data_IF_972268226199
#
_entry.id   IF_972268226199
#
_cell.length_a   1.000
_cell.length_b   1.000
_cell.length_c   1.000
_cell.angle_alpha   90.00
_cell.angle_beta   90.00
_cell.angle_gamma   90.00
#
_symmetry.space_group_name_H-M   'P 1'
#
loop_
_entity.id
_entity.type
_entity.pdbx_description
1 polymer ?
#
# COMPACT_ATOMS: atom_id res chain seq x y z
N UNK A 1 -30.77 -20.84 -25.86
CA UNK A 1 -31.17 -19.66 -25.05
C UNK A 1 -31.05 -19.71 -23.70
N UNK A 2 -30.53 -19.07 -23.38
CA UNK A 2 -30.41 -18.71 -21.76
C UNK A 2 -29.73 -17.26 -21.26
N UNK A 3 -31.07 -17.01 -20.89
CA UNK A 3 -30.62 -15.81 -20.15
C UNK A 3 -29.88 -15.45 -18.81
N UNK A 4 -29.34 -14.97 -18.67
CA UNK A 4 -28.50 -14.57 -18.00
C UNK A 4 -28.96 -13.08 -17.07
N UNK A 5 -29.57 -12.83 -16.18
CA UNK A 5 -29.99 -11.71 -15.51
C UNK A 5 -29.06 -10.82 -14.97
N UNK A 6 -28.55 -10.18 -15.22
CA UNK A 6 -27.43 -8.89 -14.85
C UNK A 6 -28.50 -8.62 -13.08
N UNK A 7 -27.85 -9.23 -12.14
CA UNK A 7 -28.11 -8.74 -10.96
C UNK A 7 -27.67 -7.53 -10.26
N UNK A 8 -28.25 -6.08 -10.53
CA UNK A 8 -27.83 -4.97 -10.24
C UNK A 8 -27.09 -4.48 -8.75
N UNK A 9 -25.95 -4.08 -8.82
CA UNK A 9 -25.11 -3.78 -7.13
C UNK A 9 -25.80 -2.78 -6.51
N UNK A 10 -27.16 -2.20 -6.56
CA UNK A 10 -27.66 -1.33 -6.03
C UNK A 10 -28.71 -2.34 -4.45
N UNK A 11 -28.82 -3.74 -4.92
CA UNK A 11 -29.35 -3.77 -4.09
C UNK A 11 -28.57 -4.69 -2.66
N UNK A 12 -27.26 -4.58 -2.81
CA UNK A 12 -26.84 -4.54 -1.49
C UNK A 12 -26.28 -4.20 -0.56
N UNK A 13 -26.49 -2.86 -0.64
CA UNK A 13 -26.62 -1.69 0.46
C UNK A 13 -27.66 -1.33 0.79
N UNK A 14 -29.20 -2.11 0.76
CA UNK A 14 -29.89 -1.50 1.44
C UNK A 14 -31.16 -2.81 2.89
N UNK A 15 -29.84 -4.14 3.20
CA UNK A 15 -30.07 -4.65 4.02
C UNK A 15 -29.52 -4.75 5.43
N UNK A 16 -28.95 -3.87 5.30
CA UNK A 16 -28.19 -3.48 6.45
C UNK A 16 -28.35 -2.82 7.94
N UNK A 17 -30.05 -1.97 7.26
CA UNK A 17 -29.95 -1.45 8.63
C UNK A 17 -31.54 -1.64 8.90
N UNK A 18 -31.68 -2.79 9.65
CA UNK A 18 -32.81 -3.10 10.78
C UNK A 18 -32.35 -4.38 11.11
N UNK A 19 -31.78 -3.73 12.23
CA UNK A 19 -31.83 -4.87 13.94
C UNK A 19 -31.00 -4.39 14.77
N UNK A 20 -31.11 -3.53 15.37
CA UNK A 20 -30.90 -3.56 17.19
C UNK A 20 -31.76 -3.33 17.75
N UNK A 21 -32.77 -3.65 18.68
CA UNK A 21 -33.04 -3.40 19.52
C UNK A 21 -33.46 -4.88 20.83
N UNK A 22 -32.75 -5.10 21.33
CA UNK A 22 -32.45 -5.67 22.18
C UNK A 22 -31.44 -5.76 23.38
N UNK A 23 -32.16 -5.16 24.51
CA UNK A 23 -31.34 -4.33 25.72
C UNK A 23 -30.77 -5.79 26.39
N UNK A 24 -29.98 -6.42 26.92
CA UNK A 24 -29.33 -7.29 27.64
C UNK A 24 -28.77 -6.34 28.50
N UNK A 25 -28.98 -6.07 29.61
CA UNK A 25 -28.06 -5.52 30.82
C UNK A 25 -27.03 -6.88 31.11
N UNK A 26 -26.26 -6.52 30.83
CA UNK A 26 -24.77 -7.93 31.60
C UNK A 26 -24.20 -6.90 32.62
N UNK A 27 -24.02 -6.56 33.94
CA UNK A 27 -22.97 -6.01 34.64
C UNK A 27 -21.97 -6.97 35.09
N UNK A 28 -20.81 -6.35 35.17
CA UNK A 28 -19.84 -7.17 36.00
C UNK A 28 -18.85 -7.40 34.72
N UNK A 29 -17.95 -7.19 34.08
CA UNK A 29 -16.34 -7.49 34.20
C UNK A 29 -15.87 -6.52 33.25
N UNK A 30 -14.44 -5.50 33.41
CA UNK A 30 -14.02 -4.39 32.48
C UNK A 30 -13.77 -5.13 31.33
N UNK A 31 -13.99 -5.45 30.26
CA UNK A 31 -13.79 -5.95 29.38
C UNK A 31 -14.56 -4.54 28.13
N UNK A 32 -13.42 -3.59 28.11
CA UNK A 32 -13.22 -2.92 27.39
C UNK A 32 -13.67 -3.13 26.27
N UNK A 33 -14.74 -3.29 24.88
CA UNK A 33 -15.05 -4.19 23.83
C UNK A 33 -13.61 -3.09 23.06
N UNK A 34 -12.97 -3.18 21.88
CA UNK A 34 -12.19 -3.18 20.88
C UNK A 34 -13.15 -1.47 20.73
N UNK A 35 -12.89 0.15 20.82
CA UNK A 35 -13.34 0.73 19.96
C UNK A 35 -13.02 0.39 18.68
N UNK A 36 -13.90 0.13 17.63
CA UNK A 36 -14.40 0.14 16.42
C UNK A 36 -13.86 2.16 15.66
N UNK A 37 -12.70 2.33 15.90
CA UNK A 37 -12.51 3.54 15.07
C UNK A 37 -13.55 3.30 13.53
N UNK A 38 -14.26 4.43 13.90
CA UNK A 38 -15.41 4.73 12.61
C UNK A 38 -14.01 5.57 11.41
N UNK A 39 -13.72 4.61 10.91
CA UNK A 39 -13.09 5.87 9.71
C UNK A 39 -13.34 7.11 9.32
N UNK A 40 -13.00 7.85 8.92
CA UNK A 40 -13.55 9.47 9.06
C UNK A 40 -13.95 9.12 7.35
N UNK A 41 -14.58 10.70 7.08
CA UNK A 41 -14.86 10.58 5.66
C UNK A 41 -13.66 10.78 4.49
N UNK A 42 -14.14 9.80 3.54
CA UNK A 42 -12.97 9.88 1.92
C UNK A 42 -13.15 11.23 1.43
N UNK A 43 -11.70 11.48 2.18
CA UNK A 43 -11.23 12.75 1.27
C UNK A 43 -11.02 12.83 -0.12
N UNK A 44 -10.87 11.94 -1.01
CA UNK A 44 -10.78 11.62 -2.15
C UNK A 44 -10.11 10.44 -2.65
N UNK A 45 -9.56 10.49 -3.43
CA UNK A 45 -8.82 8.42 -4.18
C UNK A 45 -7.60 9.01 -5.32
N UNK A 46 -6.50 8.06 -4.63
CA UNK A 46 -5.37 7.69 -5.56
C UNK A 46 -5.41 6.74 -6.08
N UNK A 47 -4.44 6.63 -7.56
CA UNK A 47 -4.48 5.56 -8.11
C UNK A 47 -3.07 4.93 -8.41
N UNK A 48 -3.04 4.05 -8.96
CA UNK A 48 -1.89 3.36 -9.02
C UNK A 48 -1.82 2.45 -10.40
N UNK A 49 -0.79 2.40 -10.85
CA UNK A 49 -0.85 2.05 -12.12
C UNK A 49 0.83 1.56 -12.67
N UNK A 50 1.40 0.56 -13.44
CA UNK A 50 2.26 -0.15 -13.62
C UNK A 50 2.51 -0.26 -15.10
N UNK A 51 1.32 -0.26 -16.26
CA UNK A 51 1.47 -1.02 -17.45
C UNK A 51 1.83 -0.04 -18.30
N UNK A 52 1.47 1.54 -17.78
CA UNK A 52 1.45 2.90 -18.66
C UNK A 52 1.55 3.85 -17.61
N UNK A 53 1.85 4.87 -17.65
CA UNK A 53 2.41 6.55 -17.84
C UNK A 53 0.70 7.19 -18.02
N UNK A 54 -0.39 7.73 -17.38
CA UNK A 54 -1.39 8.56 -17.90
C UNK A 54 -0.34 10.10 -17.57
N UNK A 55 -0.85 11.19 -18.48
CA UNK A 55 -0.81 12.34 -18.36
C UNK A 55 -1.20 12.73 -16.97
N UNK A 56 -0.53 13.71 -16.36
CA UNK A 56 -0.92 14.31 -15.17
C UNK A 56 -2.77 15.10 -15.09
N UNK A 57 -3.09 15.83 -16.23
CA UNK A 57 -4.12 16.25 -16.36
C UNK A 57 -5.11 15.10 -16.47
N UNK A 58 -5.31 13.97 -17.33
CA UNK A 58 -6.19 12.73 -17.14
C UNK A 58 -6.30 12.33 -15.76
N UNK A 59 -5.44 12.43 -15.05
CA UNK A 59 -4.96 11.76 -13.60
C UNK A 59 -6.18 12.55 -12.46
N UNK A 60 -6.22 14.12 -12.79
CA UNK A 60 -6.60 15.15 -12.51
C UNK A 60 -8.29 15.18 -13.04
N UNK A 61 -8.25 15.28 -14.19
CA UNK A 61 -9.91 14.63 -14.83
C UNK A 61 -10.79 13.70 -14.39
N UNK A 62 -10.14 12.59 -14.52
CA UNK A 62 -10.75 11.65 -13.45
C UNK A 62 -10.92 11.83 -11.65
N UNK A 63 -10.58 13.29 -11.12
CA UNK A 63 -10.56 13.03 -9.74
C UNK A 63 -9.89 12.45 -8.55
N UNK A 64 -8.55 12.67 -8.92
CA UNK A 64 -7.68 11.95 -8.12
C UNK A 64 -7.27 12.72 -7.52
N UNK A 65 -6.67 12.71 -6.62
CA UNK A 65 -5.81 13.84 -5.92
C UNK A 65 -4.28 13.57 -6.07
N UNK A 66 -3.59 12.56 -6.98
CA UNK A 66 -2.52 11.99 -7.18
C UNK A 66 -2.25 10.25 -7.30
N UNK A 67 -1.06 10.11 -7.59
CA UNK A 67 -1.03 8.69 -7.31
C UNK A 67 0.18 8.20 -6.64
N UNK A 68 0.16 6.62 -6.29
CA UNK A 68 1.32 5.68 -5.44
C UNK A 68 2.02 5.24 -6.84
N UNK A 69 3.01 5.60 -6.92
CA UNK A 69 4.28 4.64 -7.48
C UNK A 69 5.18 4.29 -7.26
N UNK A 70 5.64 3.37 -8.27
CA UNK A 70 6.51 2.71 -8.15
C UNK A 70 7.92 3.01 -7.71
N UNK A 71 8.56 3.02 -7.09
CA UNK A 71 10.00 3.07 -7.06
C UNK A 71 10.98 1.97 -7.31
N UNK A 72 11.08 1.16 -7.92
CA UNK A 72 11.17 -0.58 -7.87
C UNK A 72 11.38 -0.87 -9.50
N UNK A 73 12.64 -1.37 -9.91
CA UNK A 73 12.52 -1.75 -11.62
C UNK A 73 11.49 -2.57 -11.90
N UNK A 74 11.59 -2.66 -13.26
CA UNK A 74 10.35 -4.04 -13.42
C UNK A 74 10.71 -5.49 -13.34
N UNK A 75 10.22 -6.22 -12.88
CA UNK A 75 10.69 -7.91 -12.38
C UNK A 75 10.92 -8.31 -13.91
N UNK A 76 12.02 -9.83 -14.03
CA UNK A 76 12.16 -10.18 -15.21
C UNK A 76 10.68 -10.92 -15.57
N UNK A 77 10.54 -10.96 -16.75
CA UNK A 77 9.07 -11.61 -17.51
C UNK A 77 7.78 -10.35 -17.22
N UNK A 78 8.39 -9.27 -16.57
CA UNK A 78 6.95 -8.26 -16.81
C UNK A 78 7.73 -7.14 -17.17
N UNK A 79 8.15 -7.41 -18.56
CA UNK A 79 8.16 -6.00 -19.67
C UNK A 79 7.04 -4.85 -20.29
N UNK A 80 5.90 -5.51 -19.67
CA UNK A 80 4.59 -5.45 -19.83
C UNK A 80 4.13 -3.98 -19.01
N UNK A 81 5.64 -3.57 -17.84
CA UNK A 81 5.21 -2.82 -16.60
C UNK A 81 5.86 -1.68 -17.66
N UNK A 82 5.91 -1.01 -18.19
CA UNK A 82 6.29 0.10 -18.87
C UNK A 82 6.35 1.50 -17.73
N UNK A 83 5.40 1.30 -16.89
CA UNK A 83 5.16 2.33 -15.65
C UNK A 83 6.29 2.44 -14.39
N UNK A 84 7.16 1.68 -14.69
CA UNK A 84 8.30 1.02 -13.69
C UNK A 84 9.33 1.65 -14.18
N UNK A 85 10.80 1.96 -13.64
CA UNK A 85 10.28 2.70 -12.38
C UNK A 85 9.07 4.40 -12.52
N UNK A 86 8.98 5.05 -11.46
CA UNK A 86 8.55 5.62 -11.81
C UNK A 86 9.68 6.76 -12.16
N UNK A 87 9.41 8.08 -13.30
CA UNK A 87 10.42 9.20 -13.32
C UNK A 87 10.39 10.62 -12.54
N UNK A 88 11.33 11.58 -12.91
CA UNK A 88 11.23 12.73 -12.80
C UNK A 88 10.31 13.81 -13.27
N UNK A 89 10.09 13.39 -14.56
CA UNK A 89 9.28 14.22 -15.95
C UNK A 89 8.00 13.75 -15.54
N UNK A 90 7.63 12.39 -15.17
CA UNK A 90 6.41 11.87 -14.34
C UNK A 90 5.88 12.75 -13.11
N UNK A 91 6.79 12.69 -12.44
CA UNK A 91 6.38 13.60 -11.04
C UNK A 91 6.28 15.06 -11.53
N UNK A 92 7.21 15.72 -11.96
CA UNK A 92 7.21 16.74 -12.78
C UNK A 92 5.57 17.14 -13.26
N UNK A 93 5.15 16.49 -14.21
CA UNK A 93 4.08 16.81 -14.68
C UNK A 93 3.03 16.51 -13.85
N UNK A 94 3.01 15.49 -12.96
CA UNK A 94 1.75 15.52 -11.83
C UNK A 94 1.58 16.70 -10.87
N UNK A 95 3.08 16.93 -10.12
CA UNK A 95 2.93 18.24 -9.40
C UNK A 95 2.53 19.37 -10.69
N UNK A 96 3.06 20.05 -11.75
CA UNK A 96 2.31 21.02 -12.65
C UNK A 96 0.48 20.86 -12.38
N UNK A 97 0.33 19.51 -12.38
CA UNK A 97 -1.71 19.31 -12.56
C UNK A 97 -2.09 19.57 -10.75
N UNK A 98 -1.17 19.97 -10.16
CA UNK A 98 -1.44 19.86 -8.26
C UNK A 98 -1.80 18.77 -8.11
N UNK A 99 -1.53 17.18 -8.39
CA UNK A 99 -0.95 16.03 -7.93
C UNK A 99 -0.29 16.03 -6.67
N UNK A 100 -0.85 14.38 -5.84
CA UNK A 100 0.48 14.11 -5.21
C UNK A 100 0.71 12.93 -5.36
N UNK A 101 2.52 12.87 -5.00
CA UNK A 101 2.78 11.11 -6.07
C UNK A 101 3.66 10.69 -4.39
N UNK A 102 3.13 9.37 -4.10
CA UNK A 102 3.44 8.32 -3.07
C UNK A 102 4.35 7.54 -3.57
N UNK A 103 5.84 7.26 -2.79
CA UNK A 103 6.55 6.29 -3.65
C UNK A 103 6.32 4.82 -2.89
N UNK A 104 5.97 4.02 -3.35
CA UNK A 104 5.96 2.40 -3.19
C UNK A 104 6.95 1.41 -4.11
N UNK A 105 7.87 0.83 -3.00
CA UNK A 105 8.40 -0.13 -3.11
C UNK A 105 8.05 -1.80 -3.58
N UNK A 106 8.17 -2.20 -4.73
CA UNK A 106 7.63 -3.57 -4.55
C UNK A 106 8.14 -3.94 -6.35
N UNK A 107 9.14 -5.25 -6.12
CA UNK A 107 9.98 -5.66 -7.27
C UNK A 107 9.35 -6.94 -7.86
N UNK A 108 9.16 -8.07 -6.84
CA UNK A 108 8.84 -9.18 -6.86
C UNK A 108 7.07 -9.38 -6.36
N UNK A 109 6.85 -10.60 -6.72
CA UNK A 109 5.48 -11.29 -6.45
C UNK A 109 5.41 -12.95 -6.55
N UNK A 110 4.38 -12.95 -5.17
CA UNK A 110 4.16 -14.58 -5.10
C UNK A 110 5.65 -15.17 -5.25
N UNK A 111 6.08 -16.09 -5.96
CA UNK A 111 7.40 -17.17 -5.34
C UNK A 111 8.26 -16.21 -5.28
N UNK A 112 9.06 -14.53 -6.20
CA UNK A 112 9.82 -14.06 -6.25
C UNK A 112 9.39 -12.70 -5.40
N UNK A 113 8.82 -12.49 -4.58
CA UNK A 113 8.51 -11.77 -3.49
C UNK A 113 9.37 -11.14 -2.86
N UNK A 114 10.21 -9.64 -2.68
CA UNK A 114 11.37 -9.40 -1.96
C UNK A 114 11.33 -9.70 -0.53
N UNK A 115 10.16 -9.92 0.24
CA UNK A 115 10.25 -10.36 1.49
C UNK A 115 10.73 -11.46 1.92
N UNK A 116 10.63 -12.63 0.71
CA UNK A 116 11.18 -14.00 1.26
C UNK A 116 12.58 -14.54 1.83
N UNK A 117 13.05 -13.14 0.97
CA UNK A 117 14.45 -13.26 1.83
C UNK A 117 15.01 -12.72 2.96
N UNK A 118 13.72 -12.13 3.83
CA UNK A 118 13.87 -11.29 5.17
C UNK A 118 14.83 -10.39 4.94
N UNK A 119 15.84 -10.24 6.23
CA UNK A 119 16.54 -8.95 6.16
C UNK A 119 17.98 -9.30 5.13
N UNK A 120 18.01 -10.27 4.56
CA UNK A 120 19.19 -10.22 3.20
C UNK A 120 18.28 -9.53 1.71
N UNK A 121 17.08 -9.85 1.86
CA UNK A 121 16.49 -9.14 0.83
C UNK A 121 16.46 -7.54 1.02
N UNK A 122 15.86 -7.23 2.02
CA UNK A 122 16.16 -5.77 2.53
C UNK A 122 17.50 -5.12 2.27
N UNK A 123 18.08 -6.06 2.66
CA UNK A 123 19.51 -4.87 2.05
C UNK A 123 20.20 -5.18 0.76
N UNK A 124 19.29 -5.58 -0.23
CA UNK A 124 19.80 -5.83 -1.63
C UNK A 124 18.51 -4.35 -1.84
N UNK A 125 17.19 -3.99 -1.64
CA UNK A 125 15.87 -3.75 -2.42
C UNK A 125 15.97 -2.41 -1.40
N UNK A 126 16.23 -2.13 -0.41
CA UNK A 126 15.90 -1.15 0.36
C UNK A 126 17.10 0.61 -0.41
N UNK A 127 18.35 0.21 -0.64
CA UNK A 127 18.91 1.12 -1.56
C UNK A 127 18.34 1.35 -2.66
N UNK A 128 18.00 0.06 -3.69
CA UNK A 128 17.53 0.56 -4.97
C UNK A 128 16.25 1.41 -4.69
N UNK A 129 15.39 1.08 -3.59
CA UNK A 129 14.43 2.14 -3.43
C UNK A 129 14.60 3.50 -3.15
N UNK A 130 15.49 3.94 -2.05
CA UNK A 130 16.12 5.23 -1.68
C UNK A 130 16.75 6.02 -3.47
N UNK A 131 17.35 5.03 -4.08
CA UNK A 131 18.31 5.50 -5.56
C UNK A 131 16.76 5.94 -6.13
N UNK A 132 15.97 5.07 -6.46
CA UNK A 132 14.97 5.26 -7.20
C UNK A 132 13.93 6.43 -6.98
N UNK A 133 13.64 6.78 -5.75
CA UNK A 133 13.29 7.73 -4.97
C UNK A 133 13.52 9.20 -5.13
N UNK A 134 14.49 9.27 -4.56
CA UNK A 134 15.40 10.71 -5.80
C UNK A 134 15.78 10.37 -6.77
N UNK A 135 15.91 9.35 -7.51
CA UNK A 135 15.79 9.78 -8.36
C UNK A 135 14.20 10.22 -9.45
N UNK A 136 13.34 10.24 -8.91
CA UNK A 136 12.05 10.67 -9.17
C UNK A 136 11.79 12.13 -8.34
N UNK A 137 12.95 12.55 -7.80
CA UNK A 137 12.74 13.41 -7.22
C UNK A 137 11.96 13.74 -5.89
N UNK A 138 12.05 12.62 -5.68
CA UNK A 138 11.68 12.17 -3.90
C UNK A 138 12.09 13.01 -2.72
N UNK A 139 11.72 13.43 -2.01
CA UNK A 139 12.36 14.45 -0.54
C UNK A 139 12.75 13.69 0.19
N UNK A 140 13.83 13.56 1.33
CA UNK A 140 14.07 13.14 2.59
C UNK A 140 12.77 13.50 3.74
N UNK A 141 12.80 12.84 4.24
CA UNK A 141 11.31 12.69 5.48
C UNK A 141 10.02 12.46 4.97
N UNK A 142 9.96 11.82 4.15
CA UNK A 142 8.93 11.06 3.27
C UNK A 142 8.87 9.43 2.96
N UNK A 143 8.15 9.09 3.34
CA UNK A 143 7.92 7.61 3.71
C UNK A 143 8.42 7.19 2.00
N UNK A 144 9.02 5.91 1.92
CA UNK A 144 8.72 5.08 1.38
C UNK A 144 7.77 3.64 1.28
N UNK A 145 6.86 3.68 1.25
CA UNK A 145 6.30 2.28 1.31
C UNK A 145 6.53 0.96 1.05
N UNK A 146 6.72 -0.52 1.59
CA UNK A 146 7.16 -1.44 1.17
C UNK A 146 6.16 -1.96 1.09
N UNK A 147 5.89 -2.72 0.23
CA UNK A 147 4.89 -3.46 -0.72
C UNK A 147 4.90 -4.96 0.18
N UNK A 148 3.88 -5.92 0.77
CA UNK A 148 3.72 -6.96 1.01
C UNK A 148 2.44 -7.53 0.68
N UNK A 149 2.53 -7.45 -1.18
CA UNK A 149 1.16 -7.65 -1.82
C UNK A 149 1.00 -9.03 -2.02
N UNK A 150 0.74 -9.62 -0.47
CA UNK A 150 0.48 -11.09 -0.68
C UNK A 150 -0.89 -11.00 0.55
N UNK A 151 -1.26 -12.58 0.67
CA UNK A 151 -1.66 -13.18 2.33
C UNK A 151 -0.89 -13.90 3.23
N UNK A 152 0.42 -13.19 3.48
CA UNK A 152 1.12 -14.24 4.11
C UNK A 152 0.39 -14.96 5.51
N UNK A 153 0.77 -16.55 5.77
CA UNK A 153 0.23 -16.59 6.92
C UNK A 153 1.67 -16.23 8.20
N UNK A 154 1.22 -16.16 9.37
CA UNK A 154 1.55 -15.67 10.95
C UNK A 154 2.86 -16.06 10.73
N UNK A 155 3.39 -17.15 10.61
CA UNK A 155 4.53 -17.88 10.26
C UNK A 155 5.26 -17.44 8.89
N UNK A 156 4.97 -17.23 8.00
CA UNK A 156 5.54 -15.80 7.27
C UNK A 156 5.77 -14.71 7.35
N UNK A 157 4.95 -14.04 7.92
CA UNK A 157 5.44 -12.87 8.75
C UNK A 157 6.58 -12.93 10.12
N UNK A 158 6.19 -13.88 10.64
CA UNK A 158 7.65 -13.83 11.76
C UNK A 158 8.93 -13.83 11.35
N UNK A 159 9.02 -14.97 10.31
CA UNK A 159 10.20 -15.53 9.65
C UNK A 159 10.73 -14.90 8.93
N UNK A 160 9.91 -14.48 7.77
CA UNK A 160 10.32 -13.63 6.68
C UNK A 160 10.02 -12.22 6.55
N UNK A 161 9.01 -11.93 6.58
CA UNK A 161 8.64 -10.45 6.63
C UNK A 161 8.47 -9.57 7.84
N UNK A 162 8.70 -9.98 8.76
CA UNK A 162 9.51 -9.29 10.25
C UNK A 162 10.30 -8.52 9.97
N UNK A 163 11.36 -9.89 9.73
CA UNK A 163 13.01 -9.17 9.39
C UNK A 163 13.00 -8.35 8.44
N UNK A 164 12.90 -8.76 6.96
CA UNK A 164 12.51 -7.62 5.69
C UNK A 164 11.92 -6.60 6.26
N UNK A 165 11.00 -5.78 6.91
CA UNK A 165 10.94 -4.94 6.74
C UNK A 165 11.53 -4.34 7.85
N UNK A 166 12.00 -4.80 9.16
CA UNK A 166 12.76 -4.50 10.10
C UNK A 166 13.78 -3.85 9.66
N UNK A 167 14.69 -4.40 8.85
CA UNK A 167 15.71 -3.86 7.98
C UNK A 167 15.82 -3.42 6.87
N UNK A 168 14.96 -3.31 6.65
CA UNK A 168 14.50 -2.21 5.67
C UNK A 168 14.52 -0.95 5.99
N UNK A 169 13.59 -0.87 7.09
CA UNK A 169 12.88 0.31 8.10
C UNK A 169 14.53 0.99 8.57
N UNK A 170 15.25 0.25 9.22
CA UNK A 170 16.61 0.61 9.70
C UNK A 170 17.42 1.47 8.62
N UNK A 171 17.28 0.91 7.21
CA UNK A 171 18.62 0.90 5.73
C UNK A 171 17.44 2.46 5.62
N UNK A 172 16.24 2.84 5.85
CA UNK A 172 15.66 3.80 5.20
C UNK A 172 15.80 5.12 6.41
N UNK A 173 15.69 4.81 7.22
CA UNK A 173 16.00 5.93 8.48
C UNK A 173 17.50 6.49 8.54
N UNK A 174 18.39 5.10 8.06
CA UNK A 174 19.87 5.67 8.50
C UNK A 174 20.24 6.59 7.30
N UNK A 175 19.74 6.85 6.03
CA UNK A 175 19.03 7.46 4.75
C UNK A 175 18.84 8.72 4.77
N UNK A 176 17.96 9.04 6.07
CA UNK A 176 16.73 9.94 6.17
C UNK A 176 15.53 9.86 5.90
N UNK A 177 15.39 8.83 5.54
CA UNK A 177 13.69 8.70 5.16
C UNK A 177 12.87 7.58 6.14
N UNK A 178 11.26 7.26 6.16
CA UNK A 178 11.01 6.63 7.30
C UNK A 178 10.15 5.56 5.97
N UNK A 179 9.82 4.45 6.79
CA UNK A 179 9.20 3.46 6.13
C UNK A 179 7.55 3.52 6.47
N UNK A 180 6.50 3.61 5.51
CA UNK A 180 5.53 2.95 5.54
C UNK A 180 5.23 1.48 5.23
N UNK A 181 3.90 0.86 5.73
CA UNK A 181 3.95 -0.42 5.21
C UNK A 181 2.56 -0.52 3.94
N UNK A 182 2.46 -1.25 2.80
CA UNK A 182 1.29 -1.41 2.13
C UNK A 182 0.95 -3.21 2.41
N UNK A 183 0.12 -3.23 2.72
CA UNK A 183 -0.13 -4.67 2.67
C UNK A 183 -1.70 -5.03 2.98
N UNK A 184 -2.56 -6.29 3.15
CA UNK A 184 -3.41 -6.77 3.63
C UNK A 184 -3.52 -6.12 5.23
N UNK A 185 -4.73 -6.41 5.77
CA UNK A 185 -4.93 -5.73 6.79
C UNK A 185 -4.68 -6.58 7.96
N UNK A 186 -4.28 -7.80 7.86
CA UNK A 186 -3.69 -9.07 9.07
C UNK A 186 -2.42 -8.19 8.78
N UNK A 187 -1.45 -8.19 8.13
CA UNK A 187 -0.16 -7.90 7.92
C UNK A 187 0.25 -6.37 8.22
N UNK A 188 -0.72 -5.89 8.27
CA UNK A 188 -0.59 -4.05 8.79
C UNK A 188 -0.34 -4.57 10.27
N UNK A 189 -2.23 -4.93 10.64
CA UNK A 189 -1.80 -4.93 12.48
C UNK A 189 -0.66 -5.78 12.95
N UNK A 190 0.03 -7.01 12.83
CA UNK A 190 1.50 -7.33 12.89
C UNK A 190 2.44 -6.02 12.60
N UNK A 191 2.50 -5.60 11.63
CA UNK A 191 3.36 -4.51 11.52
C UNK A 191 3.09 -3.55 12.43
N UNK A 192 2.02 -3.29 12.89
CA UNK A 192 1.62 -2.30 13.87
C UNK A 192 2.20 -2.38 15.47
N UNK A 193 1.92 -3.95 15.44
CA UNK A 193 1.99 -4.09 17.02
C UNK A 193 3.60 -4.73 17.18
N UNK A 194 4.24 -4.60 16.05
CA UNK A 194 5.58 -4.56 16.16
C UNK A 194 6.56 -2.99 16.48
N UNK A 195 5.60 -2.25 15.66
CA UNK A 195 5.93 -0.98 15.49
C UNK A 195 6.95 -0.76 14.34
N UNK A 196 6.55 -1.25 13.24
CA UNK A 196 7.32 -0.51 11.76
C UNK A 196 5.78 -0.10 11.49
N UNK A 197 6.69 0.56 10.46
CA UNK A 197 5.76 1.86 9.70
C UNK A 197 5.51 2.73 10.55
N UNK A 198 5.15 3.77 9.83
CA UNK A 198 5.04 4.98 10.33
C UNK A 198 3.80 5.66 9.55
#
# INVERSE_FOLDING_TARGET
MSIFSALSRRRFLQTAALTIASSFAFAAAGITAPQAFALGPVLGTVIDYAAGVPDGSTIKEAGHLGSVRYVSQRRPGAEWMLGKPVTIEETKDQAANGLKVASIYQFGKDETADWKQGAAGAAVHAPQAIQLHAAAGGPKGRPIYVAIDDNPSREEYDNQIRPYLKAFDEILKSQGYTMGVYANYGTIDWAIQDGLGS
#
